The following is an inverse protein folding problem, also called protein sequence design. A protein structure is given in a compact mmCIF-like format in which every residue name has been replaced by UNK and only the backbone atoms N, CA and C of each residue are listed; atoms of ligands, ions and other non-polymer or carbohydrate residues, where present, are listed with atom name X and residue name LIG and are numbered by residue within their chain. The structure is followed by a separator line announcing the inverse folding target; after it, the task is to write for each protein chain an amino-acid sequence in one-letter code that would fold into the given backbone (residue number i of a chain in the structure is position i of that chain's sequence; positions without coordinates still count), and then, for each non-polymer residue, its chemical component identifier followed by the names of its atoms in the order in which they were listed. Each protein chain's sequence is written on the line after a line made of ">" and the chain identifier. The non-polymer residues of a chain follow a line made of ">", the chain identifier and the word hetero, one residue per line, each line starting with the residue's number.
data_IF_731522323641
#
_entry.id   IF_731522323641
#
_cell.length_a   1.000
_cell.length_b   1.000
_cell.length_c   1.000
_cell.angle_alpha   90.00
_cell.angle_beta   90.00
_cell.angle_gamma   90.00
#
_symmetry.space_group_name_H-M   'P 1'
#
loop_
_entity.id
_entity.type
_entity.pdbx_description
1 polymer ?
#
# COMPACT_ATOMS: atom_id res chain seq x y z
N UNK A 1 -21.53 37.16 15.34
CA UNK A 1 -20.32 36.06 14.63
C UNK A 1 -20.14 35.02 14.52
N UNK A 2 -20.01 34.41 13.21
CA UNK A 2 -19.75 33.26 12.61
C UNK A 2 -18.47 32.69 12.95
N UNK A 3 -18.58 31.36 13.46
CA UNK A 3 -17.23 30.57 13.89
C UNK A 3 -16.56 30.00 12.52
N UNK A 4 -15.68 29.94 11.73
CA UNK A 4 -15.62 28.72 10.50
C UNK A 4 -16.08 27.70 10.84
N UNK A 5 -15.58 27.48 11.88
CA UNK A 5 -16.06 25.60 12.40
C UNK A 5 -17.36 25.02 12.94
N UNK A 6 -18.17 26.70 13.40
CA UNK A 6 -19.33 26.10 13.75
C UNK A 6 -20.31 25.84 12.29
N UNK A 7 -19.76 26.02 11.36
CA UNK A 7 -20.79 26.34 10.35
C UNK A 7 -21.77 25.55 9.65
N UNK A 8 -21.66 23.79 10.43
CA UNK A 8 -22.21 23.22 10.35
C UNK A 8 -22.75 21.94 11.44
N UNK A 9 -22.26 22.16 12.57
CA UNK A 9 -22.53 22.09 13.83
C UNK A 9 -23.87 21.42 14.12
N UNK A 10 -24.44 20.23 13.78
CA UNK A 10 -25.79 19.70 14.16
C UNK A 10 -26.00 19.73 15.60
N UNK A 11 -26.90 20.10 16.23
CA UNK A 11 -27.43 19.92 17.63
C UNK A 11 -27.86 18.45 17.66
N UNK A 12 -26.58 17.59 18.57
CA UNK A 12 -27.22 16.15 18.25
C UNK A 12 -27.75 15.93 19.69
N UNK A 13 -28.62 15.13 19.95
CA UNK A 13 -29.39 14.62 21.29
C UNK A 13 -28.20 13.86 21.93
N UNK A 14 -27.97 14.92 23.27
CA UNK A 14 -26.97 14.24 24.19
C UNK A 14 -26.85 12.62 24.50
N UNK A 15 -28.28 12.13 24.94
CA UNK A 15 -28.84 10.94 25.62
C UNK A 15 -28.73 9.96 24.36
N UNK A 16 -29.24 10.34 22.87
CA UNK A 16 -29.11 9.11 22.06
C UNK A 16 -27.50 9.55 21.42
N UNK A 17 -26.78 10.23 22.05
CA UNK A 17 -25.05 10.16 21.70
C UNK A 17 -24.39 9.00 22.67
N UNK A 18 -24.86 8.99 23.95
CA UNK A 18 -24.41 8.43 24.88
C UNK A 18 -24.42 6.82 24.56
N UNK A 19 -26.05 6.74 24.39
CA UNK A 19 -26.26 5.31 23.82
C UNK A 19 -25.76 4.70 22.52
N UNK A 20 -25.39 5.28 21.50
CA UNK A 20 -24.94 5.29 20.23
C UNK A 20 -23.17 4.76 21.14
N UNK A 21 -22.61 5.39 21.90
CA UNK A 21 -20.80 5.52 22.11
C UNK A 21 -21.27 4.30 23.20
N UNK A 22 -22.48 4.02 23.95
CA UNK A 22 -22.09 2.80 24.93
C UNK A 22 -22.43 1.62 23.92
N UNK A 23 -22.73 1.64 22.82
CA UNK A 23 -23.17 0.56 22.04
C UNK A 23 -21.94 0.32 21.59
N UNK A 24 -21.11 1.25 20.63
CA UNK A 24 -19.82 1.19 19.97
C UNK A 24 -19.13 0.53 20.91
N UNK A 25 -18.82 1.25 22.30
CA UNK A 25 -17.68 0.70 22.97
C UNK A 25 -17.63 -0.87 23.50
N UNK A 26 -19.35 -1.58 23.51
CA UNK A 26 -19.38 -2.54 24.03
C UNK A 26 -19.06 -3.63 22.61
N UNK A 27 -18.95 -3.14 21.50
CA UNK A 27 -18.95 -3.87 20.43
C UNK A 27 -17.60 -3.70 20.28
N UNK A 28 -16.95 -2.79 20.61
CA UNK A 28 -15.15 -2.99 20.05
C UNK A 28 -14.48 -2.55 21.67
N UNK A 29 -14.75 -4.17 22.56
CA UNK A 29 -13.40 -4.23 23.04
C UNK A 29 -12.28 -3.26 22.85
N UNK A 30 -11.43 -2.35 23.63
CA UNK A 30 -9.87 -2.41 23.58
C UNK A 30 -9.13 -3.38 23.05
N UNK A 31 -8.03 -3.00 22.44
CA UNK A 31 -6.70 -3.89 22.17
C UNK A 31 -6.48 -4.18 23.47
N UNK A 32 -6.35 -5.68 23.52
CA UNK A 32 -6.12 -6.45 24.88
C UNK A 32 -7.14 -7.41 25.72
N UNK A 33 -7.89 -6.60 25.21
CA UNK A 33 -9.59 -7.53 26.09
C UNK A 33 -10.07 -8.34 25.32
N UNK A 34 -10.30 -7.56 23.92
CA UNK A 34 -10.54 -9.17 23.18
C UNK A 34 -9.82 -10.66 22.90
N UNK A 35 -10.79 -11.44 23.62
CA UNK A 35 -10.21 -12.89 23.65
C UNK A 35 -9.81 -13.44 21.76
N UNK A 36 -8.76 -13.06 21.74
CA UNK A 36 -8.44 -13.58 20.47
C UNK A 36 -7.39 -14.86 20.18
N UNK A 37 -7.46 -15.31 21.15
CA UNK A 37 -6.71 -16.77 21.73
C UNK A 37 -7.42 -17.66 20.60
N UNK A 38 -8.65 -17.63 19.76
CA UNK A 38 -8.75 -18.74 18.68
C UNK A 38 -8.40 -18.13 17.18
N UNK A 39 -8.82 -17.08 17.12
CA UNK A 39 -7.76 -16.40 15.99
C UNK A 39 -6.53 -16.39 15.84
N UNK A 40 -6.00 -16.67 16.96
CA UNK A 40 -4.07 -16.92 17.03
C UNK A 40 -4.07 -18.16 17.06
N UNK A 41 -4.70 -18.93 17.82
CA UNK A 41 -4.65 -20.47 17.26
C UNK A 41 -4.65 -20.78 15.64
N UNK A 42 -5.66 -20.07 14.87
CA UNK A 42 -6.14 -20.74 13.80
C UNK A 42 -4.95 -20.28 13.05
N UNK A 43 -4.20 -19.20 13.09
CA UNK A 43 -3.19 -18.96 12.38
C UNK A 43 -2.21 -19.08 12.78
N UNK A 44 -1.45 -19.81 13.68
CA UNK A 44 -0.51 -20.68 14.33
C UNK A 44 -0.98 -21.84 13.54
N UNK A 45 -1.97 -22.93 13.47
CA UNK A 45 -2.27 -23.78 12.89
C UNK A 45 -1.83 -23.82 11.42
N UNK A 46 -2.38 -22.71 10.57
CA UNK A 46 -2.15 -22.76 9.09
C UNK A 46 -0.61 -21.94 9.02
N UNK A 47 0.16 -21.58 9.77
CA UNK A 47 1.42 -21.27 9.40
C UNK A 47 2.62 -22.73 9.99
N UNK A 48 1.60 -23.49 10.79
CA UNK A 48 2.42 -24.75 10.57
C UNK A 48 2.12 -25.73 9.72
N UNK A 49 0.63 -25.57 9.02
CA UNK A 49 0.30 -26.39 7.74
C UNK A 49 1.39 -25.87 6.78
N UNK A 50 2.33 -26.01 6.36
CA UNK A 50 3.30 -25.79 5.25
C UNK A 50 3.31 -26.95 4.24
N UNK A 51 2.02 -26.09 3.45
CA UNK A 51 1.71 -26.81 2.17
C UNK A 51 3.40 -26.73 1.46
N UNK A 52 3.87 -27.70 0.89
CA UNK A 52 5.54 -27.90 0.10
C UNK A 52 5.21 -26.58 -0.68
N UNK A 53 5.91 -25.24 -0.67
CA UNK A 53 5.79 -24.29 -1.57
C UNK A 53 6.24 -24.85 -3.03
N UNK A 54 5.56 -24.70 -4.03
CA UNK A 54 5.93 -24.78 -5.51
C UNK A 54 7.61 -24.04 -5.10
N UNK A 55 8.74 -24.77 -5.94
CA UNK A 55 9.66 -23.85 -6.36
C UNK A 55 9.06 -22.48 -6.85
N UNK A 56 9.55 -21.38 -6.35
CA UNK A 56 9.63 -20.54 -6.79
C UNK A 56 10.55 -20.47 -8.04
N UNK A 57 9.77 -19.93 -9.53
CA UNK A 57 10.50 -19.62 -10.86
C UNK A 57 11.80 -18.72 -10.37
N UNK A 58 13.31 -19.18 -10.22
CA UNK A 58 14.45 -18.83 -10.16
C UNK A 58 14.60 -18.40 -11.36
N UNK A 59 14.55 -16.91 -11.35
CA UNK A 59 14.98 -16.15 -12.40
C UNK A 59 16.58 -16.21 -13.04
N UNK A 60 16.64 -16.99 -14.09
CA UNK A 60 18.06 -17.48 -14.64
C UNK A 60 18.61 -16.07 -14.91
N UNK A 61 20.14 -15.79 -14.21
CA UNK A 61 20.73 -14.18 -14.70
C UNK A 61 21.35 -14.60 -15.79
N UNK A 62 20.59 -13.79 -16.67
CA UNK A 62 20.96 -13.61 -18.26
C UNK A 62 22.30 -12.16 -17.93
N UNK A 63 23.45 -12.28 -18.59
CA UNK A 63 23.98 -11.50 -18.79
C UNK A 63 23.62 -10.26 -19.68
N UNK A 64 23.64 -8.68 -19.80
CA UNK A 64 23.15 -8.16 -20.38
C UNK A 64 24.07 -8.03 -21.23
N UNK A 65 23.64 -8.43 -22.87
CA UNK A 65 24.66 -8.08 -24.05
C UNK A 65 24.51 -6.51 -24.23
N UNK A 66 24.14 -5.55 -23.71
CA UNK A 66 24.20 -4.17 -24.37
C UNK A 66 25.86 -3.54 -24.15
N UNK A 67 26.24 -3.39 -25.62
CA UNK A 67 27.39 -2.30 -25.82
C UNK A 67 26.90 -1.27 -26.00
N UNK A 68 27.43 -0.22 -25.05
CA UNK A 68 27.02 1.24 -25.39
C UNK A 68 27.47 1.69 -26.60
N UNK A 69 26.61 2.15 -27.68
CA UNK A 69 27.01 2.83 -28.87
C UNK A 69 27.35 4.20 -28.34
N UNK A 70 28.59 5.11 -28.68
CA UNK A 70 29.11 6.56 -29.05
C UNK A 70 29.75 6.78 -27.41
N UNK A 71 31.11 6.95 -27.80
CA UNK A 71 31.73 7.29 -26.47
C UNK A 71 31.37 8.65 -26.08
N UNK A 72 30.23 9.60 -26.45
CA UNK A 72 30.39 10.90 -26.43
C UNK A 72 29.68 10.36 -24.74
N UNK A 73 29.40 11.48 -24.05
CA UNK A 73 28.37 11.47 -22.89
C UNK A 73 27.37 11.92 -22.27
N UNK A 74 26.35 10.64 -22.68
CA UNK A 74 25.18 10.97 -22.52
C UNK A 74 24.67 11.79 -21.51
N UNK A 75 25.25 13.10 -20.94
CA UNK A 75 24.40 13.12 -19.61
C UNK A 75 23.48 14.36 -20.42
N UNK A 76 23.28 14.51 -21.20
CA UNK A 76 22.46 15.43 -21.80
C UNK A 76 21.01 14.88 -21.80
N UNK A 77 21.53 13.45 -22.43
CA UNK A 77 19.70 13.19 -22.65
C UNK A 77 19.06 12.28 -21.50
N UNK A 78 20.41 11.73 -20.27
CA UNK A 78 20.13 11.18 -19.02
C UNK A 78 19.00 12.56 -18.46
N UNK A 79 19.60 13.99 -18.36
CA UNK A 79 19.00 15.20 -17.71
C UNK A 79 17.62 15.23 -18.77
N UNK A 80 17.25 15.41 -19.31
CA UNK A 80 16.08 15.14 -20.51
C UNK A 80 15.21 14.29 -20.05
N UNK A 81 15.48 12.95 -20.05
CA UNK A 81 14.86 11.78 -19.43
C UNK A 81 14.09 12.05 -18.10
N UNK A 82 15.22 12.58 -17.26
CA UNK A 82 14.84 12.91 -16.30
C UNK A 82 13.63 13.69 -15.57
N UNK A 83 13.58 14.84 -16.75
CA UNK A 83 12.77 15.68 -16.97
C UNK A 83 11.72 15.91 -17.10
N UNK A 84 11.60 14.96 -18.57
CA UNK A 84 10.43 14.56 -18.71
C UNK A 84 9.80 13.19 -17.85
N UNK A 85 10.48 12.26 -17.26
CA UNK A 85 9.77 11.62 -16.05
C UNK A 85 8.96 12.65 -14.82
N UNK A 86 9.85 13.75 -14.66
CA UNK A 86 9.28 14.61 -13.22
C UNK A 86 8.07 15.07 -13.87
N UNK A 87 8.01 15.52 -15.12
CA UNK A 87 6.59 16.59 -15.74
C UNK A 87 5.46 15.30 -16.07
N UNK A 88 5.71 13.65 -15.98
CA UNK A 88 4.45 12.64 -16.08
C UNK A 88 4.42 12.20 -17.59
N UNK A 89 5.55 12.41 -18.57
CA UNK A 89 5.80 12.02 -19.64
C UNK A 89 6.44 10.92 -19.81
N UNK A 90 6.33 9.52 -19.31
CA UNK A 90 7.09 8.42 -19.43
C UNK A 90 6.62 7.98 -20.96
N UNK A 91 8.14 7.37 -21.63
CA UNK A 91 8.15 7.16 -22.93
C UNK A 91 7.49 5.64 -22.92
N UNK A 92 6.46 6.01 -23.85
CA UNK A 92 5.59 4.81 -24.68
C UNK A 92 6.66 3.51 -24.63
N UNK A 93 6.55 2.14 -23.35
CA UNK A 93 7.58 1.11 -23.60
C UNK A 93 7.17 0.46 -25.01
N UNK A 94 8.34 0.70 -25.88
CA UNK A 94 7.90 -0.02 -26.74
C UNK A 94 8.12 -1.63 -25.91
N UNK A 95 6.78 -2.24 -26.70
CA UNK A 95 7.23 -3.81 -26.74
C UNK A 95 7.72 -4.32 -27.65
N UNK A 96 8.98 -4.80 -27.69
CA UNK A 96 10.03 -5.73 -28.35
C UNK A 96 9.15 -7.09 -28.26
N UNK A 97 8.51 -7.72 -29.17
CA UNK A 97 8.09 -8.84 -29.20
C UNK A 97 9.43 -9.85 -29.22
N UNK A 98 9.65 -10.73 -28.10
CA UNK A 98 10.95 -11.36 -28.61
C UNK A 98 10.93 -12.89 -29.63
#
# INVERSE_FOLDING_TARGET
>A
MNHPHTRNLKKTDPVAKYFQYKQEWENFKPPGECNRKNLRWNIREHMLYKEEPLPRPQRVFAPNTYVVPTEKKRSALRWEVRHDMARGNTPQSFYCPL
#
